data_IF_002973217781
#
_entry.id   IF_002973217781
#
_cell.length_a   1.000
_cell.length_b   1.000
_cell.length_c   1.000
_cell.angle_alpha   90.00
_cell.angle_beta   90.00
_cell.angle_gamma   90.00
#
_symmetry.space_group_name_H-M   'P 1'
#
loop_
_entity.id
_entity.type
_entity.pdbx_description
1 polymer ?
#
# COMPACT_ATOMS: atom_id res chain seq x y z
N UNK A 1 -17.57 7.38 -26.58
CA UNK A 1 -18.50 8.72 -26.70
C UNK A 1 -19.82 7.98 -26.44
N UNK A 2 -20.06 8.50 -25.00
CA UNK A 2 -21.67 7.91 -24.33
C UNK A 2 -22.80 9.14 -24.54
N UNK A 3 -23.69 8.05 -24.65
CA UNK A 3 -25.33 8.44 -24.70
C UNK A 3 -25.42 9.86 -24.39
N UNK A 4 -25.58 11.09 -24.99
CA UNK A 4 -26.21 12.23 -24.20
C UNK A 4 -27.15 12.32 -23.54
N UNK A 5 -28.17 11.52 -23.59
CA UNK A 5 -28.83 11.55 -22.24
C UNK A 5 -28.64 10.54 -21.40
N UNK A 6 -27.89 9.85 -21.20
CA UNK A 6 -27.81 9.94 -19.97
C UNK A 6 -26.80 10.63 -18.88
N UNK A 7 -27.13 10.59 -17.57
CA UNK A 7 -26.83 10.71 -16.38
C UNK A 7 -25.39 9.95 -15.37
N UNK A 8 -25.46 8.97 -16.12
CA UNK A 8 -24.99 7.75 -15.71
C UNK A 8 -23.68 7.45 -16.79
N UNK A 9 -22.24 7.37 -16.04
CA UNK A 9 -21.27 6.73 -16.35
C UNK A 9 -20.92 5.15 -17.20
N UNK A 10 -20.39 5.30 -18.33
CA UNK A 10 -19.98 4.55 -18.75
C UNK A 10 -19.05 3.22 -18.64
N UNK A 11 -19.13 1.71 -18.60
CA UNK A 11 -18.04 1.40 -18.41
C UNK A 11 -16.57 1.69 -19.24
N UNK A 12 -15.43 1.31 -18.90
CA UNK A 12 -14.59 1.44 -19.37
C UNK A 12 -13.84 0.12 -20.46
N UNK A 13 -13.45 0.08 -21.37
CA UNK A 13 -13.18 -0.98 -22.28
C UNK A 13 -11.93 -1.58 -22.07
N UNK A 14 -11.10 -0.92 -21.16
CA UNK A 14 -9.16 -1.17 -21.20
C UNK A 14 -9.33 -2.11 -19.74
N UNK A 15 -10.66 -2.15 -19.21
CA UNK A 15 -10.62 -3.52 -18.15
C UNK A 15 -10.74 -4.67 -18.83
N UNK A 16 -10.18 -5.44 -18.03
CA UNK A 16 -10.08 -7.37 -18.40
C UNK A 16 -11.58 -7.87 -17.77
N UNK A 17 -11.56 -7.42 -16.58
CA UNK A 17 -12.79 -8.06 -16.49
C UNK A 17 -13.78 -7.04 -15.37
N UNK A 18 -15.51 -7.07 -15.16
CA UNK A 18 -16.18 -6.27 -14.20
C UNK A 18 -16.73 -7.09 -14.01
N UNK A 19 -16.89 -6.89 -12.22
CA UNK A 19 -17.57 -7.11 -11.04
C UNK A 19 -19.08 -6.00 -11.27
N UNK A 20 -20.13 -6.00 -11.17
CA UNK A 20 -21.34 -5.53 -11.11
C UNK A 20 -21.96 -5.64 -9.68
N UNK A 21 -21.75 -4.75 -8.92
CA UNK A 21 -22.98 -4.86 -7.64
C UNK A 21 -24.13 -3.98 -7.94
N UNK A 22 -25.30 -4.78 -7.27
CA UNK A 22 -26.58 -4.64 -7.47
C UNK A 22 -26.90 -4.47 -6.35
N UNK A 23 -27.31 -2.98 -5.81
CA UNK A 23 -28.82 -2.99 -4.44
C UNK A 23 -29.96 -2.70 -4.74
N UNK A 24 -30.31 -2.85 -6.02
CA UNK A 24 -31.63 -2.38 -6.45
C UNK A 24 -31.93 -0.42 -6.89
N UNK A 25 -30.98 0.01 -6.13
CA UNK A 25 -30.82 1.36 -6.67
C UNK A 25 -30.24 1.79 -8.18
N UNK A 26 -30.95 3.33 -8.31
CA UNK A 26 -30.65 3.61 -9.47
C UNK A 26 -29.66 5.15 -9.51
N UNK A 27 -28.67 5.46 -9.80
CA UNK A 27 -28.29 6.80 -9.23
C UNK A 27 -27.19 7.06 -8.41
N UNK A 28 -27.69 6.14 -7.43
CA UNK A 28 -26.64 5.97 -5.99
C UNK A 28 -25.06 6.08 -6.31
N UNK A 29 -24.12 6.47 -5.59
CA UNK A 29 -22.65 6.03 -5.68
C UNK A 29 -22.53 5.47 -4.67
N UNK A 30 -20.96 4.77 -4.38
CA UNK A 30 -20.85 3.97 -3.56
C UNK A 30 -21.27 2.71 -2.94
N UNK A 31 -22.32 1.88 -3.38
CA UNK A 31 -23.17 0.62 -2.94
C UNK A 31 -21.73 -0.17 -3.06
N UNK A 32 -21.24 -0.37 -3.59
CA UNK A 32 -20.05 -1.51 -4.58
C UNK A 32 -19.17 -1.26 -2.95
N UNK A 33 -19.09 -0.16 -2.04
CA UNK A 33 -17.99 -0.02 -1.37
C UNK A 33 -17.65 -1.17 -0.14
N UNK A 34 -19.07 -1.70 -0.19
CA UNK A 34 -18.80 -2.55 0.95
C UNK A 34 -18.22 -4.18 0.32
N UNK A 35 -18.79 -4.29 -0.92
CA UNK A 35 -18.61 -5.67 -1.69
C UNK A 35 -17.11 -5.67 -2.11
N UNK A 36 -16.51 -4.45 -2.31
CA UNK A 36 -15.29 -4.31 -2.57
C UNK A 36 -14.67 -4.50 -0.92
N UNK A 37 -14.59 -3.82 -0.12
CA UNK A 37 -14.20 -4.67 1.20
C UNK A 37 -13.88 -5.74 1.89
N UNK A 38 -14.72 -6.56 1.48
CA UNK A 38 -15.12 -7.74 1.82
C UNK A 38 -14.07 -8.88 1.00
N UNK A 39 -14.13 -8.45 -0.67
CA UNK A 39 -13.06 -8.54 -1.50
C UNK A 39 -11.80 -8.66 -0.89
N UNK A 40 -11.72 -7.76 -0.81
CA UNK A 40 -10.53 -7.29 -0.27
C UNK A 40 -9.65 -7.81 1.11
N UNK A 41 -10.65 -8.03 1.64
CA UNK A 41 -10.19 -8.89 3.12
C UNK A 41 -9.90 -10.39 2.80
N UNK A 42 -11.14 -10.86 1.74
CA UNK A 42 -11.18 -12.21 1.55
C UNK A 42 -9.64 -12.30 0.85
N UNK A 43 -9.33 -11.31 -0.31
CA UNK A 43 -8.24 -11.99 -0.90
C UNK A 43 -6.58 -11.81 -0.23
N UNK A 44 -6.48 -11.22 0.89
CA UNK A 44 -5.68 -10.74 1.65
C UNK A 44 -5.42 -12.39 2.73
N UNK A 45 -6.02 -13.03 2.46
CA UNK A 45 -6.45 -14.36 3.49
C UNK A 45 -5.74 -15.60 2.76
N UNK A 46 -5.15 -15.15 1.08
CA UNK A 46 -5.27 -15.91 0.50
C UNK A 46 -3.28 -15.68 0.42
N UNK A 47 -2.59 -17.14 -0.01
CA UNK A 47 -1.77 -17.34 0.33
C UNK A 47 -0.95 -17.12 -1.56
N UNK A 48 0.16 -16.38 -1.39
CA UNK A 48 1.24 -15.75 -2.78
C UNK A 48 1.83 -17.18 -2.94
N UNK A 49 2.36 -17.96 -2.08
CA UNK A 49 3.04 -19.01 -2.76
C UNK A 49 2.90 -19.73 -1.26
N UNK A 50 2.94 -21.09 -1.83
CA UNK A 50 2.88 -21.98 -0.95
C UNK A 50 3.88 -22.11 0.05
N UNK A 51 5.44 -21.61 -0.03
CA UNK A 51 6.42 -21.40 1.08
C UNK A 51 6.45 -19.95 1.34
N UNK A 52 5.70 -19.43 1.26
CA UNK A 52 5.30 -17.80 2.02
C UNK A 52 4.45 -18.15 3.28
N UNK A 53 4.70 -17.39 4.03
CA UNK A 53 3.31 -17.38 5.41
C UNK A 53 2.81 -16.23 5.17
N UNK A 54 3.17 -15.20 4.71
CA UNK A 54 1.97 -14.40 4.36
C UNK A 54 1.43 -14.15 3.28
N UNK A 55 0.26 -13.45 3.57
CA UNK A 55 -1.16 -13.48 2.54
C UNK A 55 -1.01 -12.53 1.37
N UNK A 56 -1.47 -12.25 0.73
CA UNK A 56 -1.82 -11.07 -0.16
C UNK A 56 -1.64 -9.77 0.37
N UNK A 57 -0.69 -9.47 0.08
CA UNK A 57 -0.54 -7.72 0.57
C UNK A 57 -1.13 -6.87 -0.05
N UNK A 58 -1.93 -6.17 0.23
CA UNK A 58 -3.23 -5.04 0.29
C UNK A 58 -2.55 -3.53 0.26
N UNK A 59 -2.61 -2.92 -1.01
CA UNK A 59 -2.41 -1.16 -0.92
C UNK A 59 -3.45 -0.29 -1.51
N UNK A 60 -3.71 0.75 -1.04
CA UNK A 60 -4.58 1.65 -1.78
C UNK A 60 -3.70 2.67 -2.13
N UNK A 61 -4.17 3.10 -3.42
CA UNK A 61 -3.89 4.35 -4.36
C UNK A 61 -4.58 5.41 -4.13
N UNK A 62 -4.04 6.22 -4.15
CA UNK A 62 -4.97 7.49 -4.06
C UNK A 62 -4.20 8.83 -4.77
N UNK A 63 -5.33 8.77 -6.31
CA UNK A 63 -4.41 9.88 -6.87
C UNK A 63 -5.54 11.16 -6.59
N UNK A 64 -6.65 11.29 -7.68
CA UNK A 64 -7.82 12.49 -6.95
C UNK A 64 -8.82 11.83 -6.28
N UNK A 65 -9.73 12.44 -5.97
CA UNK A 65 -10.57 11.96 -5.15
C UNK A 65 -12.22 13.09 -4.80
N UNK A 66 -13.06 12.43 -4.29
CA UNK A 66 -14.47 13.18 -3.13
C UNK A 66 -14.20 12.48 -2.12
N UNK A 67 -15.19 13.33 -1.33
CA UNK A 67 -15.15 13.42 0.03
C UNK A 67 -15.20 11.82 0.46
N UNK A 68 -15.76 10.90 -0.03
CA UNK A 68 -15.71 9.58 0.10
C UNK A 68 -14.15 8.51 0.63
N UNK A 69 -13.26 8.97 -0.94
CA UNK A 69 -11.99 8.83 -0.68
C UNK A 69 -11.47 9.16 1.22
N UNK A 70 -11.92 10.25 1.36
CA UNK A 70 -11.37 10.50 2.70
C UNK A 70 -12.09 9.26 3.60
N UNK A 71 -12.96 8.82 3.62
CA UNK A 71 -13.87 8.10 4.08
C UNK A 71 -13.49 6.48 4.31
N UNK A 72 -13.00 6.47 2.90
CA UNK A 72 -12.41 5.35 2.27
C UNK A 72 -10.96 4.96 2.79
N UNK A 73 -9.86 5.82 2.67
CA UNK A 73 -8.82 5.96 3.56
C UNK A 73 -8.93 5.77 5.20
N UNK A 74 -9.70 6.39 5.62
CA UNK A 74 -9.96 6.30 6.88
C UNK A 74 -10.63 4.73 7.50
N UNK A 75 -10.95 3.89 6.44
CA UNK A 75 -11.45 2.13 6.83
C UNK A 75 -9.94 2.04 6.54
N UNK A 76 -9.50 2.36 5.47
CA UNK A 76 -8.26 1.15 5.17
C UNK A 76 -7.05 1.62 6.34
N UNK A 77 -7.20 2.46 7.21
CA UNK A 77 -5.69 2.64 8.00
C UNK A 77 -6.34 2.11 9.38
N UNK A 78 -7.53 2.15 9.58
CA UNK A 78 -7.66 1.82 11.10
C UNK A 78 -7.98 0.19 10.82
N UNK A 79 -7.97 -0.62 9.89
CA UNK A 79 -7.90 -1.88 9.73
C UNK A 79 -7.26 -2.80 10.47
N UNK A 80 -7.92 -3.70 10.81
CA UNK A 80 -6.42 -4.68 11.44
C UNK A 80 -6.49 -5.66 10.63
N UNK A 81 -5.10 -6.65 10.23
CA UNK A 81 -4.13 -5.33 10.25
C UNK A 81 -4.74 -4.04 8.99
N UNK A 82 -3.79 -2.84 9.32
CA UNK A 82 -4.57 -2.25 8.79
C UNK A 82 -3.34 -1.81 7.24
N UNK A 83 -4.59 -1.48 6.40
CA UNK A 83 -4.08 -1.19 4.79
C UNK A 83 -3.31 0.49 4.56
N UNK A 84 -1.84 -0.53 4.18
CA UNK A 84 -1.16 1.00 3.80
C UNK A 84 -1.94 2.29 2.26
N UNK A 85 -1.58 3.13 2.73
CA UNK A 85 -2.41 4.13 1.74
C UNK A 85 -1.10 4.96 1.03
N UNK A 86 -0.89 4.98 -0.49
CA UNK A 86 -0.41 5.81 -1.12
C UNK A 86 -1.09 7.12 -1.24
N UNK A 87 -0.75 8.46 -1.30
CA UNK A 87 -1.28 9.28 -1.54
C UNK A 87 -0.36 10.11 -2.41
N UNK A 88 -0.65 10.21 -3.91
CA UNK A 88 -0.18 11.03 -4.87
C UNK A 88 -0.72 13.01 -4.84
N UNK A 89 0.68 13.32 -4.44
CA UNK A 89 0.22 14.63 -4.35
C UNK A 89 0.37 15.62 -5.61
N UNK A 90 -0.21 16.45 -5.53
CA UNK A 90 -0.19 17.32 -7.00
C UNK A 90 -1.49 16.81 -7.68
N UNK A 91 -2.14 15.51 -7.93
CA UNK A 91 -3.27 15.18 -8.99
C UNK A 91 -4.60 15.91 -8.19
N UNK A 92 -5.04 16.59 -7.10
CA UNK A 92 -5.88 17.28 -7.11
C UNK A 92 -6.82 17.28 -5.20
N UNK A 93 -7.64 17.75 -5.04
CA UNK A 93 -9.04 17.24 -4.29
C UNK A 93 -8.52 16.65 -2.70
N UNK A 94 -9.01 15.20 -3.15
CA UNK A 94 -8.87 14.12 -1.80
C UNK A 94 -7.43 13.82 -1.81
N UNK A 95 -6.60 13.74 -2.60
CA UNK A 95 -4.75 13.38 -2.45
C UNK A 95 -4.15 14.78 -1.96
N UNK A 96 -4.63 15.86 -2.58
CA UNK A 96 -3.97 17.15 -2.05
C UNK A 96 -4.44 17.55 -0.31
N UNK A 97 -5.93 17.24 -0.37
CA UNK A 97 -6.32 17.64 1.34
C UNK A 97 -5.51 16.59 1.98
N UNK A 98 -5.14 15.32 1.86
CA UNK A 98 -4.63 14.25 2.43
C UNK A 98 -3.27 14.17 2.78
N UNK A 99 -2.46 15.00 1.51
CA UNK A 99 -1.45 15.33 1.75
C UNK A 99 -0.91 16.34 2.41
N UNK A 100 -1.88 17.62 2.01
CA UNK A 100 -1.31 18.54 2.78
C UNK A 100 -1.67 18.29 4.23
N UNK A 101 -2.37 17.73 5.05
CA UNK A 101 -2.63 17.27 6.24
C UNK A 101 -1.61 16.36 7.02
N UNK A 102 -1.32 15.52 6.17
CA UNK A 102 -0.19 14.55 6.43
C UNK A 102 1.06 15.43 6.77
N UNK A 103 1.40 16.13 5.80
CA UNK A 103 2.83 17.38 6.36
C UNK A 103 2.36 17.95 7.41
N UNK A 104 1.66 18.66 7.66
CA UNK A 104 1.14 19.38 8.55
C UNK A 104 0.94 19.18 9.86
N UNK A 105 0.69 18.06 9.86
CA UNK A 105 0.02 17.03 11.08
C UNK A 105 1.52 16.06 12.11
N UNK A 106 1.90 16.64 12.87
CA UNK A 106 2.81 15.96 13.73
C UNK A 106 2.96 14.70 14.40
N UNK A 107 3.50 14.15 14.77
CA UNK A 107 3.96 12.55 15.23
C UNK A 107 2.45 12.75 16.34
N UNK A 108 2.20 13.42 16.68
CA UNK A 108 0.97 13.49 17.84
C UNK A 108 -0.44 13.22 17.31
N UNK A 109 -0.48 13.49 16.01
CA UNK A 109 -1.29 13.70 15.55
C UNK A 109 -2.30 15.21 15.54
N UNK A 110 -1.52 16.33 16.50
CA UNK A 110 -1.69 17.57 16.57
C UNK A 110 -1.64 18.41 15.50
N UNK A 111 -2.77 19.36 15.21
CA UNK A 111 -2.60 20.43 14.36
C UNK A 111 -2.67 22.17 14.81
N UNK A 112 -1.90 23.08 14.48
CA UNK A 112 -1.69 23.95 14.69
C UNK A 112 -3.30 24.88 14.33
N UNK A 113 -3.91 25.29 15.24
CA UNK A 113 -4.89 26.08 14.87
C UNK A 113 -5.23 27.02 13.87
N UNK A 114 -4.21 27.70 13.10
CA UNK A 114 -4.02 28.37 11.76
C UNK A 114 -4.64 27.16 10.67
N UNK A 115 -3.63 26.17 10.59
CA UNK A 115 -3.72 25.00 9.28
C UNK A 115 -5.33 24.50 9.58
N UNK A 116 -5.75 24.50 10.85
CA UNK A 116 -6.59 23.93 11.18
C UNK A 116 -7.95 24.44 10.27
N UNK A 117 -8.00 25.63 10.40
CA UNK A 117 -8.82 26.38 9.15
C UNK A 117 -8.40 26.73 8.07
N UNK A 118 -7.18 26.21 7.83
CA UNK A 118 -6.82 26.17 5.71
C UNK A 118 -7.85 25.13 5.65
N UNK A 119 -7.02 24.26 6.26
CA UNK A 119 -7.61 22.63 5.83
C UNK A 119 -9.32 22.26 5.96
N UNK A 120 -10.21 23.28 6.60
CA UNK A 120 -11.66 23.07 6.68
C UNK A 120 -12.31 24.19 5.45
N UNK A 121 -11.44 25.41 5.45
CA UNK A 121 -11.66 26.10 4.34
C UNK A 121 -11.35 25.23 2.87
N UNK A 122 -10.24 24.44 2.60
CA UNK A 122 -9.82 23.74 1.57
C UNK A 122 -11.00 22.82 1.19
N UNK A 123 -11.00 21.79 2.49
CA UNK A 123 -12.16 21.03 2.10
C UNK A 123 -13.49 21.78 1.74
N UNK A 124 -14.20 22.96 2.34
CA UNK A 124 -15.36 23.59 1.82
C UNK A 124 -15.52 23.52 0.55
N UNK A 125 -14.61 24.85 0.17
CA UNK A 125 -14.39 25.41 -1.57
C UNK A 125 -14.21 23.83 -2.78
N UNK A 126 -13.26 23.05 -2.22
CA UNK A 126 -12.97 21.93 -3.29
C UNK A 126 -14.43 20.84 -3.36
N UNK A 127 -15.01 20.90 -2.18
CA UNK A 127 -16.14 19.81 -2.35
C UNK A 127 -17.43 20.68 -2.30
N UNK A 128 -17.45 21.49 -2.32
CA UNK A 128 -18.11 22.40 -2.00
C UNK A 128 -19.70 22.17 -1.24
N UNK A 129 -18.99 21.78 0.33
CA UNK A 129 -19.77 21.50 1.24
C UNK A 129 -19.79 22.09 2.33
N UNK A 130 -21.38 22.09 2.96
CA UNK A 130 -21.80 23.01 4.02
C UNK A 130 -21.01 23.04 5.15
N UNK A 131 -20.74 24.13 6.33
CA UNK A 131 -19.85 23.84 7.55
C UNK A 131 -19.94 22.83 8.01
N UNK A 132 -20.96 22.03 8.22
CA UNK A 132 -21.40 20.89 9.33
C UNK A 132 -20.98 20.17 8.50
N UNK A 133 -20.83 19.36 7.20
CA UNK A 133 -20.65 18.30 6.20
C UNK A 133 -19.05 18.60 6.37
N UNK A 134 -18.26 19.26 6.27
CA UNK A 134 -17.07 19.94 6.46
C UNK A 134 -16.01 19.67 7.12
N UNK A 135 -16.92 20.31 8.86
CA UNK A 135 -16.09 19.66 9.85
C UNK A 135 -16.35 18.47 10.48
N UNK A 136 -17.32 17.48 10.29
CA UNK A 136 -17.32 16.01 10.11
C UNK A 136 -16.20 15.63 8.92
N UNK A 137 -16.54 15.84 8.06
CA UNK A 137 -15.34 15.19 6.98
C UNK A 137 -13.90 15.56 7.89
N UNK A 138 -13.46 17.02 8.19
CA UNK A 138 -12.33 17.04 8.69
C UNK A 138 -11.90 15.97 9.96
N UNK A 139 -12.76 16.34 10.73
CA UNK A 139 -12.84 14.84 11.88
C UNK A 139 -12.19 13.51 11.12
N UNK A 140 -12.82 13.21 10.59
CA UNK A 140 -12.24 11.93 9.45
C UNK A 140 -10.65 12.38 8.96
N UNK A 141 -10.83 12.94 8.50
CA UNK A 141 -9.29 13.25 7.75
C UNK A 141 -8.36 13.40 9.16
N UNK A 142 -8.80 13.96 10.32
CA UNK A 142 -7.90 13.59 11.64
C UNK A 142 -7.50 12.21 12.44
N UNK A 143 -8.86 11.70 12.04
CA UNK A 143 -8.58 10.17 12.55
C UNK A 143 -7.92 8.96 11.76
N UNK A 144 -7.89 9.77 10.19
CA UNK A 144 -6.73 9.44 9.39
C UNK A 144 -5.21 9.64 9.84
N UNK A 145 -4.79 10.56 10.15
CA UNK A 145 -3.57 11.15 10.80
C UNK A 145 -2.85 10.79 12.05
N UNK A 146 -4.23 10.23 13.00
CA UNK A 146 -3.68 9.10 13.86
C UNK A 146 -2.75 8.17 13.51
N UNK A 147 -3.25 7.80 12.41
CA UNK A 147 -2.46 6.66 11.73
C UNK A 147 -1.63 6.95 10.90
N UNK A 148 -0.89 7.92 10.61
CA UNK A 148 0.39 8.30 9.73
C UNK A 148 1.20 7.42 9.35
N UNK A 149 1.68 6.53 9.97
CA UNK A 149 3.02 5.97 10.02
C UNK A 149 2.13 5.14 8.28
N UNK A 150 0.30 4.76 8.24
CA UNK A 150 -0.08 3.61 7.49
C UNK A 150 -0.59 4.85 6.17
N UNK A 151 -0.05 5.79 5.88
CA UNK A 151 0.17 6.79 4.82
C UNK A 151 1.01 7.17 4.43
N UNK A 152 1.41 7.23 2.94
CA UNK A 152 2.84 7.47 2.37
C UNK A 152 2.56 8.56 0.99
N UNK A 153 2.42 9.50 1.46
CA UNK A 153 2.52 10.33 0.20
C UNK A 153 3.68 10.62 -0.65
N UNK A 154 3.46 10.75 -1.69
CA UNK A 154 4.01 10.57 -3.25
C UNK A 154 4.28 11.92 -3.70
N UNK A 155 5.22 12.60 -4.00
CA UNK A 155 5.63 14.09 -4.53
C UNK A 155 6.13 13.78 -6.15
N UNK A 156 5.48 13.86 -6.73
CA UNK A 156 6.00 13.23 -7.97
C UNK A 156 6.66 14.95 -8.72
N UNK A 157 7.07 15.89 -8.23
CA UNK A 157 7.86 16.97 -8.25
C UNK A 157 9.15 17.20 -7.44
N UNK A 158 9.36 15.94 -6.91
CA UNK A 158 10.40 16.03 -5.69
C UNK A 158 11.62 16.03 -6.24
N UNK A 159 13.10 16.25 -5.72
CA UNK A 159 14.29 16.11 -6.11
C UNK A 159 14.67 14.89 -6.08
N UNK A 160 14.01 13.76 -5.51
CA UNK A 160 14.15 12.82 -5.42
C UNK A 160 14.39 11.49 -6.16
N UNK A 161 13.44 12.05 -7.19
CA UNK A 161 13.31 11.40 -8.85
C UNK A 161 12.50 9.71 -8.33
N UNK A 162 11.85 9.76 -6.84
CA UNK A 162 11.60 8.35 -6.91
C UNK A 162 10.73 7.82 -7.82
N UNK A 163 10.43 6.89 -8.65
CA UNK A 163 9.52 6.33 -9.48
C UNK A 163 8.39 5.50 -8.23
N UNK A 164 6.95 5.61 -8.80
CA UNK A 164 5.63 5.53 -7.87
C UNK A 164 5.62 3.78 -7.82
N UNK A 165 5.93 3.20 -8.52
CA UNK A 165 6.13 1.80 -8.06
C UNK A 165 7.23 1.29 -6.92
N UNK A 166 8.36 2.04 -6.66
CA UNK A 166 9.29 1.82 -5.59
C UNK A 166 8.44 2.69 -4.15
N UNK A 167 7.48 3.75 -4.61
CA UNK A 167 6.52 4.29 -3.24
C UNK A 167 5.70 3.28 -2.96
N UNK A 168 5.03 2.69 -4.26
CA UNK A 168 3.88 1.71 -3.67
C UNK A 168 4.30 0.56 -2.72
N UNK A 169 5.79 -0.13 -3.07
CA UNK A 169 6.41 -1.22 -2.68
C UNK A 169 7.43 -0.87 -1.48
N UNK A 170 7.63 -0.02 -1.38
CA UNK A 170 7.70 0.61 0.04
C UNK A 170 6.65 0.53 1.12
N UNK A 171 5.85 1.46 0.61
CA UNK A 171 4.59 2.00 1.75
C UNK A 171 4.15 0.34 2.01
N UNK A 172 4.05 -0.70 1.07
CA UNK A 172 3.48 -1.93 1.60
C UNK A 172 4.66 -2.41 2.84
N UNK A 173 6.17 -2.55 2.71
CA UNK A 173 6.65 -2.98 3.85
C UNK A 173 7.13 -2.21 4.57
N UNK A 174 6.73 -0.48 4.41
CA UNK A 174 6.32 -0.02 6.24
C UNK A 174 5.19 -0.01 6.55
N UNK A 175 4.29 -0.09 5.93
CA UNK A 175 2.79 -0.26 6.76
C UNK A 175 2.34 -1.49 7.19
N UNK A 176 3.03 -3.01 6.63
CA UNK A 176 2.37 -3.74 7.43
C UNK A 176 3.47 -4.32 8.24
N UNK A 177 4.43 -3.88 8.94
CA UNK A 177 5.16 -3.59 10.33
C UNK A 177 5.53 -5.12 10.53
N UNK A 178 6.01 -5.91 8.98
CA UNK A 178 6.32 -7.06 9.20
C UNK A 178 7.70 -7.20 9.35
N UNK A 179 8.10 -8.51 9.73
CA UNK A 179 9.99 -8.37 9.91
C UNK A 179 10.46 -8.43 9.40
N UNK A 180 11.72 -8.20 9.20
CA UNK A 180 12.49 -7.99 8.22
C UNK A 180 12.83 -9.65 7.21
N UNK A 181 12.69 -10.51 7.50
CA UNK A 181 12.58 -11.54 6.95
C UNK A 181 11.36 -11.99 6.07
N UNK A 182 10.40 -11.31 6.70
CA UNK A 182 8.88 -11.32 5.86
C UNK A 182 9.48 -10.39 4.74
N UNK A 183 10.02 -9.20 5.15
CA UNK A 183 9.68 -8.52 3.84
C UNK A 183 10.58 -8.69 2.87
N UNK A 184 12.16 -9.87 3.15
CA UNK A 184 12.86 -10.13 1.80
C UNK A 184 12.00 -11.01 1.29
N UNK A 185 11.12 -11.94 1.78
CA UNK A 185 9.96 -12.91 1.36
C UNK A 185 9.61 -12.33 0.63
N UNK A 186 8.26 -11.10 0.07
CA UNK A 186 8.00 -10.14 -0.02
C UNK A 186 8.73 -10.26 -1.44
N UNK A 187 10.13 -9.62 -1.08
CA UNK A 187 10.53 -8.64 -2.12
C UNK A 187 11.34 -9.94 -3.10
N UNK A 188 11.31 -11.65 -2.39
CA UNK A 188 11.49 -12.35 -3.41
C UNK A 188 10.74 -12.90 -4.54
N UNK A 189 8.95 -12.81 -3.79
CA UNK A 189 7.83 -13.28 -4.59
C UNK A 189 7.80 -12.22 -5.71
N UNK A 190 7.88 -10.84 -5.73
CA UNK A 190 7.55 -9.32 -6.38
C UNK A 190 8.83 -10.01 -7.89
N UNK A 191 10.15 -10.50 -7.18
CA UNK A 191 11.08 -10.27 -7.88
C UNK A 191 11.90 -8.75 -7.89
N UNK A 192 11.53 -8.31 -6.81
CA UNK A 192 12.07 -6.90 -6.71
C UNK A 192 13.44 -6.66 -5.90
N UNK A 193 14.63 -6.69 -6.80
CA UNK A 193 16.02 -6.80 -6.43
C UNK A 193 16.42 -5.46 -5.65
N UNK A 194 16.38 -4.32 -6.49
CA UNK A 194 16.21 -3.29 -6.03
C UNK A 194 16.06 -2.65 -4.22
N UNK A 195 14.72 -3.35 -4.43
CA UNK A 195 14.21 -2.76 -2.95
C UNK A 195 14.72 -3.74 -1.84
N UNK A 196 14.55 -5.08 -2.03
CA UNK A 196 15.59 -5.68 -1.56
C UNK A 196 17.20 -5.38 -0.47
N UNK A 197 17.67 -4.69 -2.25
CA UNK A 197 19.24 -4.06 -1.93
C UNK A 197 19.05 -2.69 -1.04
N UNK A 198 18.05 -1.80 -1.43
CA UNK A 198 18.41 -0.42 -0.70
C UNK A 198 17.34 -0.35 0.84
N UNK A 199 16.41 -1.55 1.01
CA UNK A 199 15.23 -0.99 2.13
C UNK A 199 15.95 -2.44 2.95
N UNK A 200 16.21 -3.71 2.89
CA UNK A 200 16.00 -4.71 3.85
C UNK A 200 17.27 -4.60 3.90
N UNK A 201 18.17 -5.06 3.09
CA UNK A 201 19.71 -5.82 3.43
C UNK A 201 20.25 -4.70 3.71
N UNK A 202 20.34 -3.94 4.44
CA UNK A 202 20.79 -2.73 4.62
C UNK A 202 22.08 -3.15 5.96
N UNK A 203 22.99 -2.24 5.99
CA UNK A 203 24.07 -2.74 7.11
C UNK A 203 23.38 -1.88 8.77
N UNK A 204 23.79 -3.04 9.39
CA UNK A 204 23.09 -3.29 10.76
C UNK A 204 22.08 -4.04 10.76
N UNK A 205 21.79 -4.25 9.79
CA UNK A 205 20.02 -4.88 9.97
C UNK A 205 20.45 -7.00 10.97
N UNK A 206 19.10 -6.73 11.85
CA UNK A 206 19.55 -7.91 12.43
C UNK A 206 18.45 -9.01 11.98
N UNK A 207 19.57 -10.13 11.38
CA UNK A 207 18.95 -11.34 11.21
C UNK A 207 18.67 -12.26 11.74
N UNK A 208 17.62 -13.12 12.38
CA UNK A 208 17.27 -14.26 12.96
C UNK A 208 17.97 -15.25 11.91
N UNK A 209 18.99 -16.51 12.49
CA UNK A 209 19.69 -17.35 12.77
C UNK A 209 18.80 -18.39 11.96
N UNK A 210 19.15 -18.49 10.66
CA UNK A 210 18.81 -19.35 9.47
C UNK A 210 17.57 -18.39 8.51
N UNK A 211 17.46 -17.16 8.66
CA UNK A 211 16.78 -16.84 7.98
C UNK A 211 17.29 -16.43 6.43
N UNK A 212 18.21 -15.80 6.50
CA UNK A 212 19.16 -15.60 5.07
C UNK A 212 19.38 -16.80 4.30
N UNK A 213 19.19 -17.95 4.99
CA UNK A 213 19.51 -18.84 4.62
C UNK A 213 18.31 -20.05 3.99
N UNK A 214 17.13 -19.65 4.55
CA UNK A 214 16.12 -19.82 3.94
C UNK A 214 15.54 -19.16 2.90
N UNK A 215 16.02 -17.64 2.65
CA UNK A 215 15.82 -16.82 1.43
C UNK A 215 16.37 -16.75 0.38
N UNK A 216 17.84 -17.86 1.01
CA UNK A 216 18.59 -18.35 -0.36
C UNK A 216 18.28 -19.79 -1.10
N UNK A 217 17.37 -20.95 -0.27
CA UNK A 217 16.70 -21.72 -0.43
C UNK A 217 15.62 -21.26 -1.29
N UNK A 218 15.03 -20.54 -1.13
CA UNK A 218 13.44 -19.85 -1.63
C UNK A 218 13.56 -19.41 -3.17
N UNK A 219 15.06 -18.41 -2.85
CA UNK A 219 15.64 -17.99 -3.63
C UNK A 219 16.12 -19.35 -5.31
N UNK A 220 16.59 -19.98 -5.24
CA UNK A 220 16.69 -21.15 -5.48
C UNK A 220 15.84 -21.67 -6.50
N UNK A 221 15.08 -22.43 -5.65
CA UNK A 221 13.70 -22.77 -5.73
C UNK A 221 12.80 -22.39 -7.07
N UNK A 222 12.85 -20.51 -7.11
CA UNK A 222 11.65 -19.13 -7.66
C UNK A 222 12.69 -19.30 -8.94
N UNK A 223 13.52 -19.66 -9.28
CA UNK A 223 14.32 -19.04 -10.01
C UNK A 223 15.18 -17.81 -9.91
N UNK A 224 15.53 -17.27 -8.96
CA UNK A 224 15.95 -15.62 -8.28
C UNK A 224 17.39 -15.62 -8.81
N UNK A 225 17.99 -15.63 -9.74
CA UNK A 225 19.60 -15.89 -9.90
C UNK A 225 20.07 -14.80 -9.48
N UNK A 226 19.48 -13.19 -9.35
CA UNK A 226 20.13 -11.90 -8.68
C UNK A 226 20.13 -12.16 -7.39
N UNK A 227 18.95 -12.39 -6.90
CA UNK A 227 18.96 -12.80 -4.94
C UNK A 227 19.60 -13.88 -4.61
N UNK A 228 19.85 -14.75 -5.18
CA UNK A 228 20.96 -15.55 -5.14
C UNK A 228 22.74 -15.08 -4.97
N UNK A 229 22.87 -14.07 -6.00
CA UNK A 229 23.85 -13.36 -6.02
C UNK A 229 24.14 -12.62 -4.51
N UNK A 230 22.77 -11.68 -4.49
CA UNK A 230 22.59 -10.41 -3.65
C UNK A 230 22.97 -10.99 -2.17
N UNK A 231 22.32 -12.63 -1.71
CA UNK A 231 22.41 -12.68 -0.87
C UNK A 231 24.25 -13.21 -0.69
N UNK A 232 24.42 -14.11 -1.13
CA UNK A 232 25.99 -14.18 -1.08
C UNK A 232 26.94 -12.86 -0.80
N UNK A 233 26.30 -11.86 -1.02
CA UNK A 233 27.45 -10.71 -1.04
C UNK A 233 26.89 -10.11 0.37
N UNK A 234 26.04 -10.64 0.92
CA UNK A 234 25.26 -9.98 2.32
C UNK A 234 25.41 -11.05 3.34
N UNK A 235 26.36 -12.41 2.95
CA UNK A 235 26.94 -13.11 4.28
C UNK A 235 26.46 -14.34 3.74
N UNK A 236 25.82 -14.81 2.91
CA UNK A 236 25.40 -16.31 2.87
C UNK A 236 26.67 -16.95 2.56
N UNK A 237 27.14 -18.19 3.17
CA UNK A 237 27.87 -18.65 2.97
C UNK A 237 27.57 -20.11 2.28
N UNK A 238 27.77 -20.42 1.20
CA UNK A 238 27.63 -21.91 0.43
C UNK A 238 28.20 -22.58 0.82
N UNK A 239 29.50 -22.84 1.67
CA UNK A 239 29.95 -24.55 2.43
C UNK A 239 29.19 -24.68 4.00
N UNK A 240 28.51 -23.76 3.85
CA UNK A 240 27.22 -23.86 5.78
C UNK A 240 26.04 -24.46 4.90
N UNK A 241 25.60 -23.07 4.06
CA UNK A 241 24.28 -23.15 3.41
C UNK A 241 24.03 -24.77 3.00
N UNK A 242 25.02 -25.14 2.21
CA UNK A 242 24.68 -26.66 1.24
C UNK A 242 24.75 -28.05 2.17
N UNK A 243 23.75 -28.52 2.69
CA UNK A 243 24.02 -29.43 3.59
C UNK A 243 23.03 -30.59 2.62
N UNK A 244 22.80 -31.81 3.15
CA UNK A 244 22.80 -33.52 2.20
C UNK A 244 21.01 -32.96 2.42
N UNK A 245 20.42 -32.44 3.38
CA UNK A 245 18.99 -32.27 3.29
C UNK A 245 18.18 -31.71 2.57
N UNK A 246 19.42 -29.99 2.48
CA UNK A 246 18.39 -29.60 1.52
C UNK A 246 19.35 -29.58 -0.08
N UNK A 247 20.19 -29.81 -0.28
CA UNK A 247 20.21 -30.41 -1.68
C UNK A 247 19.23 -31.22 -1.90
N UNK A 248 18.74 -32.75 -1.02
CA UNK A 248 17.75 -33.79 -1.03
C UNK A 248 16.69 -32.55 -1.44
N UNK A 249 16.37 -31.53 -0.85
CA UNK A 249 15.28 -30.80 -1.30
C UNK A 249 15.26 -30.00 -2.70
N UNK A 250 16.03 -29.40 -2.64
CA UNK A 250 16.31 -28.61 -4.21
C UNK A 250 16.06 -29.52 -5.04
N UNK A 251 16.29 -30.65 -4.97
CA UNK A 251 16.74 -31.91 -6.19
C UNK A 251 15.23 -32.44 -6.32
N UNK A 252 14.47 -32.17 -5.30
CA UNK A 252 13.00 -33.07 -5.28
C UNK A 252 11.87 -31.92 -5.74
N UNK A 253 12.39 -30.45 -5.75
CA UNK A 253 11.24 -29.45 -5.58
C UNK A 253 11.15 -29.45 -7.51
#
# INVERSE_FOLDING_TARGET
>A
LGNPLSKLSTLNSMHSHFLMADDGTVGKYGNEMMLRRNLEKYMSLQKIHTRMGQGVPMVGLVLEGGPSVILMVWEYVRASPAVPVVVYEGTGRAADILAFAHKHTGDMGDLCPQVKEEILIMIQNIFRLEQKQSSHLFHVLMECMKHRESITVFDAESEDEQDIDLAILTALLKGMNISASDQLDLALAWNQLDIAKKHILVYGQHWKVGALEQAMLDALVMDRVDFVKLLIEHGVNMHRFLTISRLEELYNT
#
